data_IF_498992375755
#
_entry.id   IF_498992375755
#
_cell.length_a   1.000
_cell.length_b   1.000
_cell.length_c   1.000
_cell.angle_alpha   90.00
_cell.angle_beta   90.00
_cell.angle_gamma   90.00
#
_symmetry.space_group_name_H-M   'P 1'
#
loop_
_entity.id
_entity.type
_entity.pdbx_description
1 polymer ?
#
# COMPACT_ATOMS: atom_id res chain seq x y z
N UNK A 1 -9.69 -19.60 2.94
CA UNK A 1 -8.93 -18.33 2.98
C UNK A 1 -7.92 -17.77 1.55
N UNK A 2 -8.06 -16.75 0.78
CA UNK A 2 -7.19 -16.61 0.81
C UNK A 2 -6.00 -15.87 0.59
N UNK A 3 -4.94 -16.78 0.60
CA UNK A 3 -3.59 -16.21 1.28
C UNK A 3 -2.90 -15.38 0.04
N UNK A 4 -2.84 -14.17 1.07
CA UNK A 4 -1.73 -12.83 0.90
C UNK A 4 -0.59 -13.30 0.34
N UNK A 5 0.14 -12.70 -0.59
CA UNK A 5 1.19 -13.04 -1.08
C UNK A 5 2.33 -12.23 -0.41
N UNK A 6 3.68 -12.14 0.01
CA UNK A 6 4.32 -11.51 0.47
C UNK A 6 4.65 -10.04 -0.66
N UNK A 7 4.57 -10.05 -1.87
CA UNK A 7 4.60 -9.17 -2.80
C UNK A 7 3.20 -8.27 -3.10
N UNK A 8 2.05 -9.01 -2.23
CA UNK A 8 0.42 -8.36 -2.18
C UNK A 8 0.37 -7.78 -1.69
N UNK A 9 0.96 -7.74 0.09
CA UNK A 9 1.28 -6.91 0.93
C UNK A 9 2.14 -5.80 0.55
N UNK A 10 3.56 -5.67 0.04
CA UNK A 10 4.19 -5.04 -0.34
C UNK A 10 3.53 -3.86 -1.10
N UNK A 11 2.68 -4.46 -1.78
CA UNK A 11 2.03 -3.72 -2.92
C UNK A 11 1.08 -2.95 -2.90
N UNK A 12 0.31 -2.96 -1.44
CA UNK A 12 -1.03 -2.51 -0.30
C UNK A 12 0.07 -1.36 0.51
N UNK A 13 0.61 -1.98 1.14
CA UNK A 13 1.62 -1.21 1.77
C UNK A 13 1.69 -0.01 1.06
N UNK A 14 2.78 0.00 -0.21
CA UNK A 14 3.53 0.94 -1.04
C UNK A 14 2.05 1.93 -1.15
N UNK A 15 0.92 1.43 -1.90
CA UNK A 15 -0.41 2.46 -2.60
C UNK A 15 -0.96 3.24 -1.14
N UNK A 16 -0.56 2.72 0.18
CA UNK A 16 -1.17 3.31 0.94
C UNK A 16 -0.33 4.39 1.51
N UNK A 17 1.24 4.20 1.73
CA UNK A 17 2.16 5.43 1.84
C UNK A 17 2.13 6.25 0.68
N UNK A 18 1.33 6.15 -0.45
CA UNK A 18 2.18 6.86 -1.72
C UNK A 18 1.24 8.86 -1.21
N UNK A 19 -0.07 8.65 -0.05
CA UNK A 19 -0.67 9.83 0.34
C UNK A 19 0.26 10.07 1.65
N UNK A 20 1.03 9.23 2.20
CA UNK A 20 1.53 9.52 3.55
C UNK A 20 0.73 8.69 4.53
N UNK A 21 1.10 7.36 5.64
CA UNK A 21 0.60 7.18 6.12
C UNK A 21 1.43 6.93 7.50
N UNK A 22 0.48 6.74 8.78
CA UNK A 22 1.11 6.15 9.60
C UNK A 22 1.01 4.90 10.10
N UNK A 23 1.97 4.23 11.07
CA UNK A 23 2.03 2.42 11.44
C UNK A 23 0.88 2.33 11.41
N UNK A 24 -0.51 2.71 12.64
CA UNK A 24 -1.16 2.72 12.48
C UNK A 24 -2.61 2.42 10.80
N UNK A 25 -2.23 3.16 10.51
CA UNK A 25 -2.99 3.85 9.36
C UNK A 25 -2.76 2.62 8.22
N UNK A 26 -1.34 2.24 7.95
CA UNK A 26 -0.97 0.59 6.84
C UNK A 26 -1.34 -0.34 7.76
N UNK A 27 -1.49 -0.53 9.22
CA UNK A 27 -1.94 -1.72 10.40
C UNK A 27 -3.20 -1.73 9.32
N UNK A 28 -4.21 -1.08 10.09
CA UNK A 28 -5.51 -1.25 9.59
C UNK A 28 -6.13 -1.18 8.32
N UNK A 29 -5.42 -0.74 7.32
CA UNK A 29 -5.41 -0.49 5.80
C UNK A 29 -5.36 -1.94 5.42
N UNK A 30 -4.13 -2.59 5.77
CA UNK A 30 -3.51 -4.07 5.39
C UNK A 30 -3.93 -4.96 6.03
N UNK A 31 -4.61 -5.12 7.06
CA UNK A 31 -5.28 -5.73 7.49
C UNK A 31 -3.51 -7.03 8.96
N UNK A 32 -2.80 -5.96 8.96
CA UNK A 32 -1.88 -6.75 9.26
C UNK A 32 -1.18 -6.92 11.25
N UNK A 33 -0.84 -7.91 11.79
CA UNK A 33 -0.77 -7.85 12.95
C UNK A 33 0.49 -6.91 13.69
N UNK A 34 0.61 -6.23 14.39
CA UNK A 34 1.91 -5.33 14.58
C UNK A 34 2.86 -5.76 14.49
N UNK A 35 3.33 -7.34 14.91
CA UNK A 35 4.48 -7.92 14.24
C UNK A 35 4.65 -8.14 12.43
N UNK A 36 3.43 -8.30 12.01
CA UNK A 36 4.05 -8.43 10.90
C UNK A 36 4.22 -6.93 9.87
N UNK A 37 3.35 -5.88 10.24
CA UNK A 37 3.52 -4.38 10.08
C UNK A 37 4.96 -4.40 10.26
N UNK A 38 5.71 -4.41 12.06
CA UNK A 38 6.78 -3.74 12.06
C UNK A 38 8.06 -4.97 11.13
N UNK A 39 7.68 -6.02 10.92
CA UNK A 39 8.67 -6.42 9.97
C UNK A 39 8.64 -5.98 7.99
N UNK A 40 7.55 -5.61 8.09
CA UNK A 40 7.45 -4.72 6.39
C UNK A 40 7.77 -3.86 6.28
N UNK A 41 7.83 -2.64 7.68
CA UNK A 41 8.20 -1.26 7.74
C UNK A 41 9.47 -1.40 7.72
N UNK A 42 9.96 -2.32 8.49
CA UNK A 42 11.91 -2.26 8.64
C UNK A 42 12.44 -2.57 7.44
N UNK A 43 11.90 -3.85 6.41
CA UNK A 43 12.13 -4.29 5.03
C UNK A 43 11.84 -3.30 3.91
N UNK A 44 10.87 -2.83 3.79
CA UNK A 44 11.12 -1.56 3.45
C UNK A 44 11.60 -0.29 3.19
N UNK A 45 11.70 -0.34 4.60
CA UNK A 45 12.85 1.34 5.16
C UNK A 45 14.13 0.95 4.62
N UNK A 46 14.91 -0.58 5.05
CA UNK A 46 16.10 -0.61 4.68
C UNK A 46 16.48 -1.15 3.43
N UNK A 47 15.55 -1.93 2.36
CA UNK A 47 15.61 -1.21 1.13
C UNK A 47 15.41 0.27 0.23
N UNK A 48 15.17 1.07 1.22
CA UNK A 48 14.68 2.68 0.47
C UNK A 48 13.70 2.34 -0.46
N UNK A 49 12.33 1.81 0.04
CA UNK A 49 11.20 2.33 -0.97
C UNK A 49 10.31 2.75 -0.06
N UNK A 50 10.46 3.27 1.30
CA UNK A 50 9.75 4.32 2.62
C UNK A 50 10.80 5.28 2.31
N UNK A 51 10.04 6.26 3.17
CA UNK A 51 10.80 7.14 4.21
C UNK A 51 10.18 7.26 5.35
N UNK A 52 10.76 7.74 6.27
CA UNK A 52 10.30 8.97 7.44
C UNK A 52 10.78 9.92 7.38
N UNK A 53 10.19 11.42 8.03
CA UNK A 53 11.02 12.33 8.10
C UNK A 53 11.20 12.71 9.69
N UNK A 54 12.46 13.16 10.06
CA UNK A 54 12.71 13.08 12.18
C UNK A 54 11.38 14.16 12.05
N UNK A 55 10.99 13.23 13.36
CA UNK A 55 9.88 14.45 13.99
C UNK A 55 8.38 14.26 13.13
N UNK A 56 8.54 13.25 12.31
CA UNK A 56 6.91 12.68 11.55
C UNK A 56 6.57 11.32 11.44
N UNK A 57 5.36 11.17 11.92
CA UNK A 57 5.08 9.76 11.87
C UNK A 57 4.21 9.18 10.50
N UNK A 58 4.87 10.01 9.64
CA UNK A 58 4.16 9.78 8.09
C UNK A 58 5.12 8.97 7.60
N UNK A 59 5.08 7.87 7.15
CA UNK A 59 5.89 7.12 6.02
C UNK A 59 5.20 7.96 4.23
N UNK A 60 6.24 7.75 3.69
CA UNK A 60 5.98 8.31 2.38
C UNK A 60 6.88 7.43 1.64
N UNK A 61 6.96 7.30 0.38
CA UNK A 61 7.18 6.62 -1.00
C UNK A 61 8.96 7.46 -1.13
N UNK A 62 9.70 6.74 -1.36
CA UNK A 62 11.03 7.34 -2.26
C UNK A 62 11.00 7.16 -3.48
N UNK A 63 11.39 7.60 -4.46
CA UNK A 63 11.59 7.39 -5.68
C UNK A 63 11.81 6.12 -6.41
N UNK A 64 12.44 5.35 -5.59
CA UNK A 64 12.62 3.95 -5.71
C UNK A 64 11.12 3.10 -5.62
N UNK A 65 10.54 3.33 -4.19
CA UNK A 65 9.54 3.05 -3.97
C UNK A 65 8.34 3.41 -5.32
N UNK A 66 8.06 4.32 -5.41
CA UNK A 66 7.31 5.05 -6.72
C UNK A 66 7.55 4.17 -7.94
N UNK A 67 9.23 3.84 -8.21
CA UNK A 67 9.17 3.11 -9.24
C UNK A 67 8.70 1.40 -9.23
N UNK A 68 8.83 1.29 -8.01
CA UNK A 68 8.30 -0.01 -8.02
C UNK A 68 6.74 -0.60 -8.00
N UNK A 69 5.84 0.29 -7.16
CA UNK A 69 5.20 0.75 -7.46
C UNK A 69 4.06 0.90 -8.60
N UNK A 70 4.96 1.74 -9.67
CA UNK A 70 4.27 1.56 -10.99
C UNK A 70 4.40 0.37 -11.41
N UNK A 71 6.03 -0.37 -11.24
CA UNK A 71 5.92 -1.77 -12.12
C UNK A 71 5.21 -2.62 -12.02
N UNK A 72 4.39 -2.83 -10.67
CA UNK A 72 3.52 -3.59 -10.06
C UNK A 72 2.63 -3.59 -10.84
N UNK A 73 1.74 -2.38 -10.93
CA UNK A 73 0.20 -1.46 -11.64
C UNK A 73 0.67 -2.25 -13.10
N UNK A 74 1.31 -2.01 -13.50
CA UNK A 74 1.50 -2.39 -15.43
C UNK A 74 1.96 -3.87 -15.35
N UNK A 75 1.99 -4.40 -14.35
CA UNK A 75 2.12 -5.95 -14.20
C UNK A 75 0.83 -6.45 -14.26
N UNK A 76 0.14 -5.79 -13.24
CA UNK A 76 -1.20 -6.41 -12.78
C UNK A 76 -2.14 -5.98 -14.27
N UNK A 77 -1.93 -5.24 -14.80
CA UNK A 77 -2.81 -4.75 -16.02
C UNK A 77 -1.96 -5.42 -17.38
N UNK A 78 -1.26 -6.00 -17.26
CA UNK A 78 -0.62 -6.67 -18.64
C UNK A 78 -0.93 -8.41 -18.35
N UNK A 79 -1.35 -8.35 -16.85
CA UNK A 79 -1.76 -10.42 -17.25
C UNK A 79 -2.86 -10.38 -16.85
N UNK A 80 -3.93 -11.17 -17.93
CA UNK A 80 -5.32 -10.86 -18.17
C UNK A 80 -5.63 -12.14 -16.80
N UNK A 81 -5.15 -11.80 -15.66
CA UNK A 81 -5.59 -12.78 -14.51
C UNK A 81 -7.47 -12.27 -15.01
N UNK A 82 -8.16 -13.35 -15.46
CA UNK A 82 -9.48 -13.41 -15.00
C UNK A 82 -10.25 -12.74 -14.09
N UNK A 83 -11.00 -11.28 -14.57
CA UNK A 83 -11.17 -10.38 -12.69
C UNK A 83 -12.58 -11.52 -12.53
N UNK A 84 -12.20 -12.28 -11.56
CA UNK A 84 -12.65 -12.80 -10.50
C UNK A 84 -12.71 -11.96 -9.33
N UNK A 85 -13.51 -11.90 -9.39
CA UNK A 85 -14.02 -10.56 -7.56
C UNK A 85 -12.25 -10.27 -6.54
N UNK A 86 -11.80 -9.36 -6.70
CA UNK A 86 -11.41 -8.62 -5.38
C UNK A 86 -12.07 -6.95 -5.43
N UNK A 87 -13.04 -6.70 -5.28
CA UNK A 87 -13.69 -5.64 -5.02
C UNK A 87 -12.73 -4.82 -4.05
N UNK A 88 -11.92 -3.95 -4.79
CA UNK A 88 -11.26 -2.62 -3.96
C UNK A 88 -12.21 -1.45 -4.23
N UNK A 89 -13.36 -1.28 -4.79
CA UNK A 89 -13.91 0.09 -4.94
C UNK A 89 -13.84 0.82 -3.86
N UNK A 90 -12.80 1.63 -3.44
CA UNK A 90 -12.49 2.87 -3.21
C UNK A 90 -12.80 3.55 -3.94
N UNK A 91 -14.19 4.00 -4.40
CA UNK A 91 -14.51 5.27 -4.96
C UNK A 91 -15.53 5.74 -3.87
N UNK A 92 -14.52 6.91 -2.97
CA UNK A 92 -14.96 7.35 -2.19
C UNK A 92 -14.47 9.42 -3.27
N UNK A 93 -15.44 9.44 -4.07
CA UNK A 93 -15.75 10.38 -4.68
C UNK A 93 -17.80 10.63 -6.04
N UNK A 94 -17.92 11.20 -4.88
CA UNK A 94 -19.56 11.75 -5.51
C UNK A 94 -20.50 11.74 -4.02
N UNK A 95 -20.83 12.35 -3.13
CA UNK A 95 -21.92 13.30 -2.94
C UNK A 95 -21.21 14.49 -2.32
N UNK A 96 -21.14 15.58 -2.74
CA UNK A 96 -21.82 16.61 -2.27
C UNK A 96 -22.74 17.03 -3.13
N UNK A 97 -24.08 17.49 -2.19
CA UNK A 97 -25.29 18.34 -2.52
C UNK A 97 -26.38 17.17 -2.83
N UNK A 98 -27.07 17.70 -2.24
CA UNK A 98 -28.89 17.91 -2.30
C UNK A 98 -29.33 18.27 -0.81
N UNK A 99 -29.64 19.52 -0.62
CA UNK A 99 -30.82 20.40 0.32
C UNK A 99 -30.35 20.32 1.63
#
# INVERSE_FOLDING_TARGET
MKYRSRTEIISIILEIVNQGATKTKIMYKAYLSYTQLTQYISFLFENKLIKCKPGSELYTLTEKGRRLLHVYKELADMIPLKKGQTDLSISNHERLNLT
#
